data_IF_077050596435
#
_entry.id   IF_077050596435
#
_cell.length_a   1.000
_cell.length_b   1.000
_cell.length_c   1.000
_cell.angle_alpha   90.00
_cell.angle_beta   90.00
_cell.angle_gamma   90.00
#
_symmetry.space_group_name_H-M   'P 1'
#
loop_
_entity.id
_entity.type
_entity.pdbx_description
1 polymer ?
#
# COMPACT_ATOMS: atom_id res chain seq x y z
N UNK A 1 21.99 6.32 6.11
CA UNK A 1 21.56 7.21 6.82
C UNK A 1 20.12 6.72 7.02
N UNK A 2 19.70 5.68 8.34
CA UNK A 2 18.62 5.20 8.18
C UNK A 2 17.22 6.32 8.34
N UNK A 3 16.82 6.85 7.42
CA UNK A 3 15.47 7.50 7.86
C UNK A 3 14.70 6.73 8.44
N UNK A 4 13.95 7.54 9.34
CA UNK A 4 12.76 6.97 10.35
C UNK A 4 11.79 6.06 9.44
N UNK A 5 11.19 4.86 9.39
CA UNK A 5 10.24 4.08 8.87
C UNK A 5 9.07 5.06 9.14
N UNK A 6 8.62 5.45 7.64
CA UNK A 6 6.97 6.14 7.15
C UNK A 6 6.14 5.39 8.12
N UNK A 7 4.94 5.66 8.59
CA UNK A 7 3.82 4.86 9.42
C UNK A 7 3.56 3.32 8.46
N UNK A 8 3.65 4.07 7.05
CA UNK A 8 3.37 3.01 6.09
C UNK A 8 4.17 1.86 5.79
N UNK A 9 5.60 2.21 6.39
CA UNK A 9 6.50 0.89 6.26
C UNK A 9 6.66 0.20 7.58
N UNK A 10 6.05 0.59 8.71
CA UNK A 10 5.90 0.25 9.92
C UNK A 10 4.97 -0.81 9.67
N UNK A 11 3.54 -0.33 9.17
CA UNK A 11 2.41 -1.20 8.89
C UNK A 11 2.03 -2.14 7.51
N UNK A 12 3.29 -2.17 6.96
CA UNK A 12 3.63 -2.57 5.42
C UNK A 12 3.28 -4.11 5.76
N UNK A 13 3.37 -5.05 6.33
CA UNK A 13 3.22 -6.32 6.45
C UNK A 13 1.55 -6.38 6.74
N UNK A 14 0.83 -5.51 7.05
CA UNK A 14 -0.60 -5.66 7.13
C UNK A 14 -0.97 -5.37 6.18
N UNK A 15 -0.61 -4.20 5.73
CA UNK A 15 -1.02 -4.11 3.98
C UNK A 15 -0.75 -4.64 2.72
N UNK A 16 0.14 -5.64 2.98
CA UNK A 16 0.79 -6.52 1.57
C UNK A 16 0.22 -7.91 1.95
N UNK A 17 -0.67 -8.06 2.88
CA UNK A 17 -1.56 -9.47 3.26
C UNK A 17 -2.77 -9.49 2.79
N UNK A 18 -3.34 -7.89 2.54
CA UNK A 18 -4.56 -7.57 1.84
C UNK A 18 -4.32 -6.82 0.67
N UNK A 19 -2.95 -6.79 0.01
CA UNK A 19 -3.47 -5.77 -1.15
C UNK A 19 -3.74 -6.42 -1.99
N UNK A 20 -3.65 -7.48 -2.35
CA UNK A 20 -3.89 -8.76 -3.59
C UNK A 20 -5.51 -8.62 -3.32
N UNK A 21 -6.06 -8.66 -2.37
CA UNK A 21 -7.92 -8.74 -2.33
C UNK A 21 -8.00 -7.30 -2.61
N UNK A 22 -7.47 -6.05 -2.59
CA UNK A 22 -8.15 -5.08 -2.66
C UNK A 22 -7.69 -4.60 -4.49
N UNK A 23 -6.42 -5.17 -4.79
CA UNK A 23 -6.18 -4.65 -6.19
C UNK A 23 -5.94 -6.03 -7.25
N UNK A 24 -6.59 -6.24 -7.90
CA UNK A 24 -6.71 -7.70 -8.61
C UNK A 24 -5.56 -7.72 -9.70
N UNK A 25 -5.06 -6.72 -10.22
CA UNK A 25 -3.96 -6.44 -11.25
C UNK A 25 -2.63 -6.88 -10.28
N UNK A 26 -2.60 -6.67 -8.90
CA UNK A 26 -1.04 -6.84 -8.11
C UNK A 26 -1.28 -8.57 -7.57
N UNK A 27 -0.28 -8.77 -8.51
CA UNK A 27 0.54 -10.12 -7.88
C UNK A 27 1.79 -9.70 -6.63
N UNK A 28 1.80 -11.04 -5.80
CA UNK A 28 2.72 -11.35 -5.22
C UNK A 28 4.05 -10.91 -5.03
N UNK A 29 4.75 -10.90 -6.22
CA UNK A 29 5.91 -10.95 -6.88
C UNK A 29 5.98 -8.78 -6.87
N UNK A 30 5.13 -8.29 -7.36
CA UNK A 30 4.76 -7.14 -7.34
C UNK A 30 5.25 -6.43 -5.82
N UNK A 31 4.35 -7.02 -5.34
CA UNK A 31 4.34 -6.60 -3.66
C UNK A 31 5.90 -6.79 -3.07
N UNK A 32 6.93 -8.50 -3.70
CA UNK A 32 7.92 -8.48 -3.28
C UNK A 32 8.76 -7.26 -3.61
N UNK A 33 8.72 -6.88 -4.29
CA UNK A 33 9.62 -5.52 -5.21
C UNK A 33 9.51 -4.28 -4.43
N UNK A 34 7.75 -3.90 -4.07
CA UNK A 34 7.90 -2.75 -2.87
C UNK A 34 8.41 -3.17 -1.56
N UNK A 35 8.33 -4.57 -1.06
CA UNK A 35 9.25 -5.03 0.52
C UNK A 35 10.34 -4.47 0.42
N UNK A 36 10.88 -4.73 -1.03
CA UNK A 36 12.47 -4.32 -1.01
C UNK A 36 13.11 -2.59 -1.32
N UNK A 37 11.92 -1.45 -1.01
CA UNK A 37 12.29 -0.44 -1.46
C UNK A 37 12.58 0.34 0.07
N UNK A 38 13.34 1.21 -0.32
CA UNK A 38 13.79 2.07 0.88
C UNK A 38 12.35 3.20 1.22
N UNK A 39 11.91 3.37 0.36
CA UNK A 39 10.79 4.20 0.51
C UNK A 39 9.20 3.20 -0.24
N UNK A 40 8.95 2.25 0.75
CA UNK A 40 7.63 1.36 0.43
C UNK A 40 6.40 2.13 -0.27
N UNK A 41 5.74 3.31 0.42
CA UNK A 41 5.32 4.01 -0.02
C UNK A 41 5.21 4.62 -1.22
N UNK A 42 6.80 5.13 -1.54
CA UNK A 42 6.54 5.95 -2.82
C UNK A 42 6.62 5.26 -3.97
N UNK A 43 7.13 3.58 -3.94
CA UNK A 43 7.41 2.53 -4.66
C UNK A 43 5.86 1.72 -5.19
N UNK A 44 4.91 1.55 -4.00
CA UNK A 44 3.50 1.28 -4.18
C UNK A 44 2.45 2.26 -4.81
N UNK A 45 2.68 3.63 -4.47
CA UNK A 45 2.37 4.65 -5.47
C UNK A 45 2.57 4.34 -6.29
N UNK A 46 3.87 3.71 -7.42
CA UNK A 46 4.29 3.83 -8.43
C UNK A 46 3.80 2.65 -9.45
N UNK A 47 3.86 1.63 -8.14
CA UNK A 47 3.34 0.41 -9.23
C UNK A 47 1.61 0.44 -9.10
N UNK A 48 0.58 1.09 -8.61
CA UNK A 48 -0.40 1.94 -8.47
C UNK A 48 -0.74 2.57 -10.04
N UNK A 49 -0.12 3.30 -10.44
CA UNK A 49 0.16 4.49 -11.30
C UNK A 49 0.59 3.31 -12.39
N UNK A 50 1.16 2.61 -12.70
CA UNK A 50 1.66 1.64 -13.46
C UNK A 50 0.25 0.19 -14.13
N UNK A 51 -0.15 -0.04 -13.08
CA UNK A 51 -0.64 -1.39 -12.81
C UNK A 51 -1.98 -0.87 -13.47
N UNK A 52 -2.56 0.43 -12.82
CA UNK A 52 -4.13 1.34 -13.11
C UNK A 52 -4.20 2.36 -13.60
N UNK A 53 -2.93 3.03 -14.56
CA UNK A 53 -3.42 3.77 -15.24
C UNK A 53 -3.16 5.18 -14.28
N UNK A 54 -3.26 5.07 -12.79
CA UNK A 54 -3.76 6.29 -11.82
C UNK A 54 -3.01 7.73 -12.12
N UNK A 55 -3.25 8.83 -11.81
CA UNK A 55 -2.49 9.39 -11.26
C UNK A 55 -1.71 9.21 -10.00
N UNK A 56 -0.72 10.13 -9.86
CA UNK A 56 0.01 9.86 -8.47
C UNK A 56 -1.05 9.91 -7.04
N UNK A 57 -1.66 11.32 -7.52
CA UNK A 57 -2.53 11.73 -6.20
C UNK A 57 -3.55 10.66 -6.42
N UNK A 58 -4.20 10.41 -6.86
CA UNK A 58 -5.33 9.26 -7.45
C UNK A 58 -5.12 8.21 -6.52
N UNK A 59 -3.63 7.40 -6.95
CA UNK A 59 -2.83 6.56 -6.61
C UNK A 59 -2.35 6.42 -5.11
N UNK A 60 -2.70 7.28 -4.14
CA UNK A 60 -2.23 8.29 -2.86
C UNK A 60 -3.87 8.16 -2.35
N UNK A 61 -4.63 8.37 -2.45
CA UNK A 61 -5.74 8.44 -2.48
C UNK A 61 -6.49 7.09 -1.96
N UNK A 62 -6.22 6.45 -3.20
CA UNK A 62 -6.65 4.68 -3.14
C UNK A 62 -6.36 3.92 -2.17
N UNK A 63 -5.12 4.36 -1.79
CA UNK A 63 -4.47 3.70 -0.37
C UNK A 63 -4.93 4.08 0.77
N UNK A 64 -5.11 5.32 0.83
CA UNK A 64 -5.51 5.99 2.04
C UNK A 64 -7.35 5.36 2.70
N UNK A 65 -7.88 5.31 0.97
CA UNK A 65 -9.40 4.74 1.31
C UNK A 65 -9.60 3.81 1.77
N UNK A 66 -8.47 2.85 1.15
CA UNK A 66 -8.37 1.22 1.68
C UNK A 66 -7.85 1.03 2.97
N UNK A 67 -6.67 1.81 3.71
CA UNK A 67 -6.39 1.62 4.66
C UNK A 67 -7.44 2.10 5.93
N UNK A 68 -8.22 3.28 5.60
CA UNK A 68 -9.16 4.05 6.68
C UNK A 68 -10.25 2.86 6.92
N UNK A 69 -10.59 2.25 5.50
CA UNK A 69 -11.83 1.11 5.71
C UNK A 69 -11.77 0.09 6.56
N UNK A 70 -10.21 -0.39 6.25
CA UNK A 70 -9.33 -1.34 6.88
C UNK A 70 -9.66 -1.29 8.50
N UNK A 71 -9.02 0.09 8.72
CA UNK A 71 -8.61 0.43 10.49
C UNK A 71 -10.17 0.47 10.78
N UNK A 72 -11.34 1.18 10.46
CA UNK A 72 -12.45 1.74 10.87
C UNK A 72 -13.28 -0.04 10.79
N UNK A 73 -13.42 -0.91 10.23
CA UNK A 73 -13.80 -2.35 9.96
C UNK A 73 -13.60 -2.92 10.99
N UNK A 74 -12.07 -2.63 11.25
CA UNK A 74 -11.34 -3.46 12.55
C UNK A 74 -11.67 -2.85 13.82
N UNK A 75 -12.00 -1.48 14.54
CA UNK A 75 -12.42 -0.76 15.19
C UNK A 75 -13.85 -1.08 15.90
N UNK A 76 -14.61 -1.27 14.42
CA UNK A 76 -16.23 -1.47 14.86
C UNK A 76 -16.26 -3.04 15.49
N UNK A 77 -15.43 -3.90 14.74
CA UNK A 77 -15.60 -5.43 14.62
C UNK A 77 -14.87 -5.79 16.32
N UNK A 78 -14.51 -5.06 16.99
CA UNK A 78 -14.10 -5.16 18.79
C UNK A 78 -14.74 -4.48 19.55
#
# INVERSE_FOLDING_TARGET
MNSPKSKFDQQWKVFRSRSTEWWSLLAEHDLKKVDKADDKQNKFVTLLQVKYGYTRQRAQEEINNRWMAFYMARKLAG
#
